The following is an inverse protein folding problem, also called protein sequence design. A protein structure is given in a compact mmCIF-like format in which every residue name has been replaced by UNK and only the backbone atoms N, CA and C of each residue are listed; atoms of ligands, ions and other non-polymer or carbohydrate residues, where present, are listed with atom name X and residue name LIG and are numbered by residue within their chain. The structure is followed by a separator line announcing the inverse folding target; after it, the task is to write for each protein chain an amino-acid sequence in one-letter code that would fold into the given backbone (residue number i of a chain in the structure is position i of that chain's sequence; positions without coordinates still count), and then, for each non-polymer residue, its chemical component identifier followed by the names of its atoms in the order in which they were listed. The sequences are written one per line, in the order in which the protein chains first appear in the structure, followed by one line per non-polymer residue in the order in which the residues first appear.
data_IF_383521354193
#
_entry.id   IF_383521354193
#
_cell.length_a   1.000
_cell.length_b   1.000
_cell.length_c   1.000
_cell.angle_alpha   90.00
_cell.angle_beta   90.00
_cell.angle_gamma   90.00
#
_symmetry.space_group_name_H-M   'P 1'
#
loop_
_entity.id
_entity.type
_entity.pdbx_description
1 polymer ?
#
# COMPACT_ATOMS: atom_id res chain seq x y z
N UNK A 1 -5.85 7.05 28.46
CA UNK A 1 -4.63 7.41 27.09
C UNK A 1 -5.11 6.10 26.07
N UNK A 2 -4.65 6.57 24.92
CA UNK A 2 -4.29 5.14 23.73
C UNK A 2 -3.02 5.34 23.08
N UNK A 3 -1.75 4.31 22.80
CA UNK A 3 -0.97 4.98 22.54
C UNK A 3 -0.34 4.02 21.82
N UNK A 4 0.57 4.07 20.67
CA UNK A 4 1.37 3.50 19.44
C UNK A 4 2.15 2.43 20.29
N UNK A 5 3.15 1.32 19.70
CA UNK A 5 3.92 0.56 19.65
C UNK A 5 5.08 1.01 19.48
N UNK A 6 4.99 2.45 18.44
CA UNK A 6 6.24 3.23 18.28
C UNK A 6 6.56 4.14 19.50
N UNK A 7 5.49 4.52 20.77
CA UNK A 7 5.86 5.77 21.53
C UNK A 7 6.93 4.72 22.36
N UNK A 8 8.15 4.96 22.54
CA UNK A 8 8.76 4.63 24.14
C UNK A 8 8.58 4.46 25.26
N UNK A 9 8.58 3.90 26.04
CA UNK A 9 8.16 4.02 27.53
C UNK A 9 8.61 5.27 28.31
N UNK A 10 9.75 5.84 27.80
CA UNK A 10 10.21 7.25 28.36
C UNK A 10 9.78 8.64 27.46
N UNK A 11 8.46 8.50 26.96
CA UNK A 11 8.07 9.63 26.37
C UNK A 11 7.16 10.31 27.33
N UNK A 12 7.42 11.27 27.29
CA UNK A 12 7.08 12.75 28.48
C UNK A 12 5.47 12.41 28.41
N UNK A 13 4.78 12.56 27.80
CA UNK A 13 3.15 12.42 27.76
C UNK A 13 2.88 11.14 28.51
N UNK A 14 3.25 10.04 28.33
CA UNK A 14 3.31 8.69 28.66
C UNK A 14 3.57 9.15 30.10
N UNK A 15 4.66 9.23 30.76
CA UNK A 15 4.99 9.55 31.96
C UNK A 15 4.11 10.42 32.76
N UNK A 16 3.98 11.63 32.37
CA UNK A 16 3.12 12.35 32.83
C UNK A 16 1.41 11.63 33.22
N UNK A 17 0.71 11.33 32.05
CA UNK A 17 -0.24 10.65 32.17
C UNK A 17 -0.07 9.60 32.86
N UNK A 18 0.59 8.58 33.53
CA UNK A 18 0.83 7.76 34.26
C UNK A 18 0.90 7.94 35.86
N UNK A 19 1.99 9.93 35.71
CA UNK A 19 2.09 10.72 37.10
C UNK A 19 0.54 10.95 37.93
N UNK A 20 -0.85 11.03 36.71
CA UNK A 20 -2.05 11.70 36.81
C UNK A 20 -2.43 10.48 37.18
N UNK A 21 -1.97 9.07 37.16
CA UNK A 21 -2.92 8.18 37.60
C UNK A 21 -3.95 7.98 35.99
N UNK A 22 -3.81 8.15 34.77
CA UNK A 22 -4.76 8.46 34.17
C UNK A 22 -4.44 7.03 33.64
N UNK A 23 -5.76 6.15 32.98
CA UNK A 23 -5.81 4.78 32.39
C UNK A 23 -4.87 4.59 30.84
N UNK A 24 -3.78 4.11 31.01
CA UNK A 24 -3.06 4.03 29.44
C UNK A 24 -3.17 2.27 28.85
N UNK A 25 -3.55 2.51 27.49
CA UNK A 25 -3.58 1.37 27.01
C UNK A 25 -2.86 1.16 25.82
N UNK A 26 -2.03 0.72 25.31
CA UNK A 26 -1.77 -0.15 23.97
C UNK A 26 -2.44 -0.36 23.01
N UNK A 27 -1.70 0.42 21.52
CA UNK A 27 -2.93 -0.38 20.46
C UNK A 27 -3.28 -2.18 21.15
N UNK A 28 -2.34 -2.48 20.95
CA UNK A 28 -2.74 -4.21 21.77
C UNK A 28 -3.87 -4.35 22.39
N UNK A 29 -3.65 -3.57 23.38
CA UNK A 29 -5.00 -3.67 24.57
C UNK A 29 -5.83 -3.55 24.36
N UNK A 30 -6.21 -1.99 23.50
CA UNK A 30 -7.55 -1.49 23.15
C UNK A 30 -8.58 -1.94 22.28
N UNK A 31 -7.65 -3.06 21.10
CA UNK A 31 -8.42 -3.60 20.14
C UNK A 31 -9.46 -4.47 20.74
N UNK A 32 -9.29 -5.11 21.62
CA UNK A 32 -10.15 -5.78 21.75
C UNK A 32 -11.54 -5.09 22.39
N UNK A 33 -11.18 -4.06 22.44
CA UNK A 33 -12.64 -2.82 23.69
C UNK A 33 -12.99 -2.07 22.00
N UNK A 34 -12.25 -1.95 21.03
CA UNK A 34 -12.94 -1.10 19.82
C UNK A 34 -13.64 -2.33 18.98
N UNK A 35 -13.25 -3.66 18.91
CA UNK A 35 -13.67 -4.57 17.74
C UNK A 35 -15.11 -5.50 19.05
N UNK A 36 -14.98 -5.08 20.24
CA UNK A 36 -16.44 -5.93 20.53
C UNK A 36 -17.52 -5.86 20.37
N UNK A 37 -18.33 -6.82 20.60
CA UNK A 37 -19.48 -7.07 19.84
C UNK A 37 -19.67 -6.94 18.16
N UNK A 38 -18.17 -6.54 17.41
CA UNK A 38 -18.09 -6.60 15.96
C UNK A 38 -17.85 -8.33 15.12
N UNK A 39 -18.88 -7.86 14.01
CA UNK A 39 -18.63 -9.33 12.82
C UNK A 39 -16.96 -8.30 12.40
N UNK A 40 -15.93 -9.04 13.19
CA UNK A 40 -14.64 -8.64 12.51
C UNK A 40 -13.97 -9.23 10.94
N UNK A 41 -13.98 -8.59 9.95
CA UNK A 41 -13.39 -9.01 8.67
C UNK A 41 -11.80 -8.42 8.74
N UNK A 42 -11.11 -9.60 9.49
CA UNK A 42 -9.72 -9.25 9.13
C UNK A 42 -8.94 -9.52 8.62
N UNK A 43 -8.12 -8.53 7.76
CA UNK A 43 -6.75 -9.09 7.03
C UNK A 43 -5.36 -8.58 7.22
N UNK A 44 -4.76 -9.68 7.23
CA UNK A 44 -3.37 -10.29 7.59
C UNK A 44 -2.19 -10.40 6.41
N UNK A 45 -0.97 -10.20 6.86
CA UNK A 45 -0.17 -10.85 5.71
C UNK A 45 1.07 -10.05 5.87
N UNK A 46 2.25 -10.46 5.39
CA UNK A 46 3.58 -9.37 4.89
C UNK A 46 3.13 -8.37 4.14
N UNK A 47 2.82 -8.55 2.94
CA UNK A 47 2.44 -7.74 1.38
C UNK A 47 0.99 -7.53 1.08
N UNK A 48 0.61 -6.95 0.32
CA UNK A 48 -0.84 -6.80 0.05
C UNK A 48 -2.16 -6.54 0.89
N UNK A 49 -2.23 -6.69 2.34
CA UNK A 49 -3.04 -5.72 3.56
C UNK A 49 -3.80 -4.98 3.17
N UNK A 50 -3.02 -3.87 3.71
CA UNK A 50 -3.78 -2.43 3.06
C UNK A 50 -4.88 -2.35 1.67
N UNK A 51 -4.50 -3.17 0.61
CA UNK A 51 -5.12 -2.96 -0.80
C UNK A 51 -6.08 -4.36 -0.53
N UNK A 52 -6.01 -5.51 0.23
CA UNK A 52 -7.24 -6.48 0.15
C UNK A 52 -7.97 -5.38 1.31
N UNK A 53 -7.93 -5.57 1.83
CA UNK A 53 -8.46 -4.46 3.05
C UNK A 53 -9.01 -3.27 2.80
N UNK A 54 -8.81 -2.34 2.01
CA UNK A 54 -9.60 -1.31 0.94
C UNK A 54 -10.13 -1.52 0.06
N UNK A 55 -9.76 -2.91 -0.61
CA UNK A 55 -11.21 -3.62 -1.44
C UNK A 55 -11.76 -4.23 -1.06
N UNK A 56 -11.64 -5.43 -0.08
CA UNK A 56 -12.96 -5.48 1.03
C UNK A 56 -13.63 -4.76 1.95
N UNK A 57 -13.37 -3.59 2.36
CA UNK A 57 -13.92 -2.50 2.53
C UNK A 57 -14.97 -1.51 1.58
N UNK A 58 -14.82 -1.97 0.29
CA UNK A 58 -15.84 -1.64 -0.74
C UNK A 58 -16.81 -2.32 -0.94
N UNK A 59 -16.90 -3.93 -0.52
CA UNK A 59 -17.14 -5.19 -0.71
C UNK A 59 -18.29 -5.13 0.14
N UNK A 60 -17.99 -5.21 1.66
CA UNK A 60 -18.96 -5.10 2.47
C UNK A 60 -18.99 -4.01 3.29
N UNK A 61 -20.63 -3.92 3.61
CA UNK A 61 -20.74 -2.47 4.15
C UNK A 61 -20.34 -2.80 5.64
N UNK A 62 -19.87 -1.88 5.93
CA UNK A 62 -19.43 -1.84 7.58
C UNK A 62 -18.78 -0.44 7.82
N UNK A 63 -17.92 -0.47 9.19
CA UNK A 63 -17.27 0.44 9.90
C UNK A 63 -15.60 0.10 9.45
N UNK A 64 -14.37 0.67 9.33
CA UNK A 64 -13.82 0.49 8.15
C UNK A 64 -12.64 1.14 9.25
N UNK A 65 -11.30 -0.10 9.35
CA UNK A 65 -9.95 0.77 10.12
C UNK A 65 -8.79 -0.07 9.35
N UNK A 66 -8.40 0.50 9.02
CA UNK A 66 -7.18 0.07 7.20
C UNK A 66 -5.50 1.01 7.61
N UNK A 67 -4.73 0.22 7.47
CA UNK A 67 -3.47 0.85 7.40
C UNK A 67 -3.55 2.13 6.64
N UNK A 68 -4.04 2.18 5.63
CA UNK A 68 -3.91 3.44 4.59
C UNK A 68 -4.89 4.51 4.30
N UNK A 69 -4.75 5.53 3.36
CA UNK A 69 -6.01 6.25 3.28
C UNK A 69 -6.78 5.92 1.72
N UNK A 70 -7.59 4.92 1.96
CA UNK A 70 -8.49 4.45 0.91
C UNK A 70 -8.93 5.78 0.60
N UNK A 71 -8.83 5.85 -1.32
CA UNK A 71 -9.65 7.17 -1.97
C UNK A 71 -10.78 7.23 -1.83
N UNK A 72 -11.29 5.92 -1.58
CA UNK A 72 -13.11 5.75 -1.62
C UNK A 72 -14.08 6.92 -0.70
N UNK A 73 -13.19 6.90 0.58
CA UNK A 73 -13.73 7.72 1.63
C UNK A 73 -12.83 8.75 2.17
N UNK A 74 -11.84 8.67 1.47
CA UNK A 74 -10.54 9.82 2.49
C UNK A 74 -10.24 9.61 3.18
N UNK A 75 -10.08 8.40 4.08
CA UNK A 75 -9.34 8.46 5.33
C UNK A 75 -8.70 6.87 5.84
N UNK A 76 -8.42 6.54 6.47
CA UNK A 76 -8.02 4.94 6.84
C UNK A 76 -8.78 4.73 8.09
N UNK A 77 -9.82 4.92 8.51
CA UNK A 77 -10.95 4.64 9.12
C UNK A 77 -12.88 5.20 8.69
N UNK A 78 -12.91 4.58 8.65
CA UNK A 78 -14.99 4.89 8.63
C UNK A 78 -15.94 4.43 9.61
N UNK A 79 -16.10 5.41 9.83
CA UNK A 79 -17.69 4.80 10.76
C UNK A 79 -18.40 4.15 10.14
N UNK A 80 -19.66 3.15 10.33
CA UNK A 80 -21.31 2.80 9.70
C UNK A 80 -21.91 2.03 10.76
N UNK A 81 -22.69 2.41 11.03
CA UNK A 81 -23.92 1.52 12.00
C UNK A 81 -24.26 0.24 11.49
N UNK A 82 -23.62 -0.59 11.55
CA UNK A 82 -23.55 -2.25 11.55
C UNK A 82 -22.54 -2.96 12.32
N UNK A 83 -22.78 -3.91 13.03
CA UNK A 83 -22.18 -5.42 13.60
C UNK A 83 -20.49 -5.89 12.68
N UNK A 84 -20.79 -5.08 11.47
CA UNK A 84 -19.75 -5.46 10.39
C UNK A 84 -18.29 -4.48 10.54
N UNK A 85 -17.22 -5.23 10.53
CA UNK A 85 -15.71 -4.12 10.33
C UNK A 85 -15.07 -4.71 9.61
N UNK A 86 -14.41 -4.15 8.69
CA UNK A 86 -13.11 -4.38 8.18
C UNK A 86 -12.31 -3.98 8.52
N UNK A 87 -11.01 -4.90 8.79
CA UNK A 87 -9.82 -4.66 9.97
C UNK A 87 -8.60 -4.85 9.44
N UNK A 88 -7.39 -4.20 9.16
CA UNK A 88 -6.40 -4.35 8.84
C UNK A 88 -5.64 -4.89 10.09
N UNK A 89 -5.31 -6.17 9.82
CA UNK A 89 -4.55 -7.04 11.41
C UNK A 89 -2.91 -6.70 10.53
N UNK A 90 -2.27 -6.11 11.66
CA UNK A 90 -0.74 -5.73 11.74
C UNK A 90 0.21 -7.22 12.51
N UNK A 91 0.40 -7.78 11.61
CA UNK A 91 1.63 -8.82 12.40
C UNK A 91 2.79 -8.43 13.06
N UNK A 92 3.45 -6.90 12.67
CA UNK A 92 4.31 -6.49 13.35
C UNK A 92 4.40 -6.65 14.70
N UNK A 93 3.85 -6.31 15.30
CA UNK A 93 3.63 -6.52 16.68
C UNK A 93 2.85 -7.56 17.53
N UNK A 94 2.36 -8.24 16.54
CA UNK A 94 1.26 -9.53 17.14
C UNK A 94 0.11 -9.06 17.35
N UNK A 95 -0.32 -7.72 17.28
CA UNK A 95 -1.42 -7.14 17.67
C UNK A 95 -2.61 -7.49 16.86
N UNK A 96 -2.38 -8.27 15.59
CA UNK A 96 -3.36 -9.06 14.86
C UNK A 96 -3.57 -10.27 15.30
N UNK A 97 -3.52 -11.11 16.24
CA UNK A 97 -4.36 -11.97 17.55
C UNK A 97 -5.05 -11.15 18.36
N UNK A 98 -5.42 -9.99 18.33
CA UNK A 98 -6.36 -9.57 19.76
C UNK A 98 -7.66 -9.28 18.82
N UNK A 99 -7.46 -9.25 17.01
CA UNK A 99 -8.49 -8.44 16.70
C UNK A 99 -9.84 -9.48 16.38
N UNK A 100 -9.95 -11.07 17.16
CA UNK A 100 -11.00 -11.86 16.99
C UNK A 100 -11.45 -11.97 15.71
N UNK A 101 -11.21 -12.02 14.75
CA UNK A 101 -11.49 -12.45 13.54
C UNK A 101 -12.97 -13.46 13.91
N UNK A 102 -14.51 -13.09 13.13
CA UNK A 102 -15.15 -14.02 11.96
C UNK A 102 -14.37 -13.95 11.03
N UNK A 103 -14.16 -13.70 10.28
CA UNK A 103 -13.48 -13.82 8.79
C UNK A 103 -12.19 -13.54 8.70
N UNK A 104 -11.25 -14.20 8.69
CA UNK A 104 -9.59 -13.83 8.61
C UNK A 104 -8.97 -14.27 7.13
N UNK A 105 -8.37 -13.40 6.55
CA UNK A 105 -7.65 -13.09 5.01
C UNK A 105 -6.33 -13.22 5.55
N UNK A 106 -5.58 -13.96 4.43
CA UNK A 106 -4.21 -13.97 4.83
C UNK A 106 -3.82 -13.65 3.13
N UNK A 107 -2.67 -12.63 2.80
CA UNK A 107 -2.60 -12.61 1.65
C UNK A 107 -1.26 -13.20 1.21
N UNK A 108 -0.38 -13.47 2.45
CA UNK A 108 0.83 -13.92 2.52
C UNK A 108 1.30 -14.40 4.14
N UNK A 109 2.60 -15.21 4.06
CA UNK A 109 3.05 -15.12 5.32
C UNK A 109 4.69 -15.24 5.31
N UNK A 110 5.34 -14.02 4.27
CA UNK A 110 6.65 -14.07 4.07
C UNK A 110 7.02 -13.61 5.44
N UNK A 111 8.58 -14.32 5.84
CA UNK A 111 8.73 -13.71 6.92
C UNK A 111 9.35 -12.07 7.11
N UNK A 112 8.53 -11.11 8.29
CA UNK A 112 9.44 -9.65 8.31
C UNK A 112 9.04 -9.71 9.06
N UNK A 113 9.75 -8.38 9.99
CA UNK A 113 9.55 -7.79 11.58
C UNK A 113 9.64 -9.41 12.65
N UNK A 114 11.00 -9.87 12.16
CA UNK A 114 11.16 -10.91 12.55
C UNK A 114 11.89 -10.99 13.92
N UNK A 115 12.22 -9.69 14.12
CA UNK A 115 12.64 -9.49 15.67
C UNK A 115 12.02 -9.31 16.88
N UNK A 116 10.13 -9.18 15.81
CA UNK A 116 8.98 -9.70 17.41
C UNK A 116 9.08 -10.72 17.06
N UNK A 117 9.17 -11.65 16.42
CA UNK A 117 9.55 -13.00 16.50
C UNK A 117 10.52 -13.76 17.52
N UNK A 118 11.63 -12.98 18.07
CA UNK A 118 12.79 -13.70 18.60
C UNK A 118 13.98 -14.45 17.18
N UNK A 119 13.75 -13.89 15.98
CA UNK A 119 13.86 -14.80 14.54
C UNK A 119 13.67 -16.02 14.29
N UNK A 120 12.21 -16.26 14.89
CA UNK A 120 12.06 -17.67 15.06
C UNK A 120 11.19 -17.84 14.10
N UNK A 121 11.00 -18.49 13.04
CA UNK A 121 9.83 -18.68 12.16
C UNK A 121 8.91 -19.90 12.59
N UNK A 122 9.08 -20.69 13.50
CA UNK A 122 8.07 -21.60 14.50
C UNK A 122 7.46 -20.36 15.07
N UNK A 123 7.91 -19.41 15.65
CA UNK A 123 7.11 -18.40 16.44
C UNK A 123 6.20 -17.59 15.48
N UNK A 124 6.60 -17.08 14.34
CA UNK A 124 5.75 -16.83 13.40
C UNK A 124 4.75 -16.93 12.53
N UNK A 125 5.38 -18.46 12.06
CA UNK A 125 4.10 -19.52 11.73
C UNK A 125 2.66 -19.85 12.69
N UNK A 126 3.56 -20.00 14.27
CA UNK A 126 2.02 -20.16 15.07
C UNK A 126 1.41 -18.80 15.69
N UNK A 127 2.26 -17.17 15.59
CA UNK A 127 1.48 -16.81 15.30
C UNK A 127 -0.11 -16.01 14.31
N UNK A 128 0.48 -17.03 13.31
CA UNK A 128 -0.13 -17.10 11.88
C UNK A 128 -1.36 -18.14 11.61
N UNK A 129 -1.01 -19.24 12.21
CA UNK A 129 -2.17 -20.24 12.95
C UNK A 129 -2.77 -19.87 13.61
N UNK A 130 -2.54 -19.22 14.60
CA UNK A 130 -3.28 -19.29 15.79
C UNK A 130 -4.65 -17.66 15.89
N UNK A 131 -4.01 -16.65 14.79
CA UNK A 131 -4.78 -16.27 14.39
C UNK A 131 -6.14 -16.32 13.10
N UNK A 132 -5.70 -17.67 12.11
CA UNK A 132 -6.59 -17.81 11.46
C UNK A 132 -7.00 -19.31 12.26
N UNK A 133 -7.02 -19.80 13.41
CA UNK A 133 -8.04 -20.87 14.41
C UNK A 133 -8.76 -20.05 15.14
N UNK A 134 -8.62 -18.96 15.48
CA UNK A 134 -9.87 -18.08 15.76
C UNK A 134 -10.74 -17.70 15.02
N UNK A 135 -10.67 -17.69 13.31
CA UNK A 135 -11.61 -17.09 12.67
C UNK A 135 -12.70 -18.41 12.18
N UNK A 136 -14.04 -17.77 12.32
CA UNK A 136 -14.97 -18.92 11.82
C UNK A 136 -14.87 -19.35 10.54
N UNK A 137 -14.51 -17.84 9.28
CA UNK A 137 -14.21 -18.48 8.08
C UNK A 137 -12.89 -18.02 7.59
N UNK A 138 -11.85 -18.49 7.38
CA UNK A 138 -10.64 -18.83 6.84
C UNK A 138 -10.85 -18.22 4.96
N UNK A 139 -9.83 -16.81 4.26
CA UNK A 139 -9.28 -17.57 3.04
C UNK A 139 -8.42 -16.80 2.92
N UNK A 140 -6.82 -17.26 2.21
CA UNK A 140 -5.84 -17.73 2.15
C UNK A 140 -5.44 -17.86 0.82
N UNK A 141 -4.46 -17.42 0.35
CA UNK A 141 -3.02 -17.57 -0.60
C UNK A 141 -2.64 -18.82 -0.60
N UNK A 142 -3.27 -20.15 -0.61
CA UNK A 142 -2.73 -21.53 -0.79
C UNK A 142 -1.34 -21.68 -1.84
N UNK A 143 -0.89 -20.65 -2.68
CA UNK A 143 0.57 -20.71 -3.25
C UNK A 143 1.69 -20.42 -2.28
N UNK A 144 1.39 -19.12 -1.30
CA UNK A 144 2.61 -19.31 0.11
C UNK A 144 2.52 -20.75 0.91
N UNK A 145 3.60 -21.07 0.63
CA UNK A 145 4.11 -22.42 1.18
C UNK A 145 3.70 -23.06 2.24
N UNK A 146 3.98 -21.77 3.71
CA UNK A 146 3.11 -22.26 4.93
C UNK A 146 1.77 -21.88 4.75
N UNK A 147 0.96 -20.85 4.65
CA UNK A 147 -0.34 -20.88 4.32
C UNK A 147 -0.79 -22.27 3.87
N UNK A 148 -0.29 -23.06 2.57
CA UNK A 148 -1.27 -23.85 2.08
C UNK A 148 -0.76 -25.13 2.50
N UNK A 149 -0.17 -25.21 3.57
CA UNK A 149 0.58 -26.63 4.35
C UNK A 149 -0.40 -26.43 5.47
N UNK A 150 -1.53 -25.85 5.48
CA UNK A 150 -2.37 -25.55 7.02
C UNK A 150 -3.64 -26.69 6.80
N UNK A 151 -3.69 -27.27 7.89
CA UNK A 151 -4.80 -28.52 8.13
C UNK A 151 -6.33 -28.07 8.36
N UNK A 152 -6.24 -26.59 8.88
CA UNK A 152 -7.29 -26.13 9.15
C UNK A 152 -8.38 -25.80 7.69
N UNK A 153 -9.87 -26.24 7.68
CA UNK A 153 -10.38 -25.98 6.59
C UNK A 153 -10.28 -24.09 6.13
N UNK A 154 -9.93 -24.22 5.13
CA UNK A 154 -10.11 -22.26 4.36
C UNK A 154 -10.46 -22.74 3.10
N UNK A 155 -11.09 -21.27 2.53
CA UNK A 155 -11.28 -21.04 1.32
C UNK A 155 -9.99 -20.88 0.92
N UNK A 156 -9.16 -21.36 -0.39
CA UNK A 156 -8.34 -21.50 -0.61
C UNK A 156 -8.01 -20.91 -2.37
N UNK A 157 -7.24 -19.75 -2.23
CA UNK A 157 -6.84 -19.52 -3.65
C UNK A 157 -5.74 -20.32 -3.91
N UNK A 158 -5.26 -20.44 -5.23
CA UNK A 158 -4.12 -20.99 -6.13
C UNK A 158 -4.15 -20.06 -7.12
N UNK A 159 -3.25 -18.82 -7.07
CA UNK A 159 -3.39 -17.58 -7.93
C UNK A 159 -3.18 -18.59 -9.37
N UNK A 160 -1.79 -19.05 -9.75
CA UNK A 160 -1.38 -19.90 -11.00
C UNK A 160 -2.73 -20.31 -11.49
N UNK A 161 -3.73 -21.06 -10.92
CA UNK A 161 -4.49 -22.22 -11.58
C UNK A 161 -6.23 -21.45 -10.95
N UNK A 162 -6.09 -20.93 -10.57
CA UNK A 162 -7.60 -20.00 -9.91
C UNK A 162 -7.71 -18.84 -10.88
N UNK A 163 -6.60 -17.73 -11.03
CA UNK A 163 -6.54 -16.77 -11.77
C UNK A 163 -6.51 -16.86 -13.31
N UNK A 164 -7.41 -16.88 -14.14
CA UNK A 164 -7.05 -16.61 -15.96
C UNK A 164 -7.09 -15.21 -16.15
N UNK A 165 -6.93 -15.29 -17.69
CA UNK A 165 -6.67 -14.08 -18.69
C UNK A 165 -6.84 -12.94 -17.87
N UNK A 166 -5.40 -12.63 -17.32
CA UNK A 166 -5.09 -11.11 -16.21
C UNK A 166 -4.53 -10.18 -17.68
N UNK A 167 -5.41 -9.33 -17.63
CA UNK A 167 -5.04 -8.47 -18.85
C UNK A 167 -5.48 -7.01 -17.64
N UNK A 168 -4.50 -5.81 -18.44
CA UNK A 168 -4.46 -4.39 -18.07
C UNK A 168 -5.25 -3.72 -19.43
N UNK A 169 -6.58 -3.23 -18.80
CA UNK A 169 -7.50 -2.92 -19.65
C UNK A 169 -7.42 -1.13 -18.99
N UNK A 170 -8.17 -0.01 -20.02
CA UNK A 170 -8.35 1.29 -19.64
C UNK A 170 -9.71 1.65 -19.23
N UNK A 171 -10.33 1.99 -18.26
CA UNK A 171 -11.73 2.99 -18.20
C UNK A 171 -11.61 4.69 -18.08
N UNK A 172 -11.73 5.22 -18.89
CA UNK A 172 -11.10 6.58 -18.61
C UNK A 172 -9.95 6.89 -18.51
N UNK A 173 -9.29 6.82 -19.03
CA UNK A 173 -7.44 6.65 -18.78
C UNK A 173 -7.15 6.18 -17.54
N UNK A 174 -7.74 5.91 -16.91
CA UNK A 174 -7.35 4.67 -15.02
C UNK A 174 -7.04 3.50 -15.66
N UNK A 175 -5.90 2.67 -14.97
CA UNK A 175 -5.84 1.62 -15.20
C UNK A 175 -6.73 0.52 -14.20
N UNK A 176 -7.16 -0.42 -15.22
CA UNK A 176 -8.02 -1.49 -14.68
C UNK A 176 -7.16 -2.86 -14.67
N UNK A 177 -7.10 -3.96 -13.78
CA UNK A 177 -6.99 -5.08 -14.02
C UNK A 177 -7.82 -5.92 -14.15
N UNK A 178 -8.23 -6.74 -15.19
CA UNK A 178 -9.46 -7.61 -16.09
C UNK A 178 -9.04 -9.22 -16.01
N UNK A 179 -10.13 -9.48 -15.10
CA UNK A 179 -9.28 -11.20 -14.87
C UNK A 179 -10.25 -11.85 -14.42
N UNK A 180 -10.07 -13.50 -15.00
CA UNK A 180 -11.48 -14.20 -14.38
C UNK A 180 -10.89 -15.36 -13.23
N UNK A 181 -12.05 -15.23 -12.30
CA UNK A 181 -11.58 -16.27 -10.85
C UNK A 181 -12.83 -17.09 -11.09
N UNK A 182 -11.92 -18.65 -11.17
CA UNK A 182 -12.35 -19.56 -11.36
C UNK A 182 -13.90 -19.76 -10.50
N UNK A 183 -14.77 -20.46 -11.27
CA UNK A 183 -16.04 -20.64 -10.96
C UNK A 183 -16.81 -19.72 -10.62
N UNK A 184 -16.42 -17.58 -10.55
CA UNK A 184 -17.07 -17.06 -10.01
C UNK A 184 -16.87 -15.99 -11.48
N UNK A 185 -16.19 -15.97 -12.58
CA UNK A 185 -16.32 -15.38 -13.91
C UNK A 185 -15.39 -14.34 -13.58
N UNK A 186 -15.45 -13.45 -14.41
CA UNK A 186 -14.79 -11.89 -15.02
C UNK A 186 -15.32 -11.32 -13.58
N UNK A 187 -13.60 -10.30 -13.52
CA UNK A 187 -13.59 -9.27 -12.28
C UNK A 187 -13.23 -8.26 -13.19
N UNK A 188 -13.62 -6.78 -12.96
CA UNK A 188 -12.33 -5.97 -13.27
C UNK A 188 -12.26 -4.77 -11.90
N UNK A 189 -10.92 -4.61 -11.16
CA UNK A 189 -10.36 -3.93 -10.42
C UNK A 189 -9.33 -2.67 -10.96
N UNK A 190 -9.78 -1.54 -9.99
CA UNK A 190 -8.56 -0.34 -10.18
C UNK A 190 -7.55 -1.01 -10.01
N UNK A 191 -6.39 -0.14 -10.47
CA UNK A 191 -4.97 -0.69 -10.04
C UNK A 191 -4.12 -1.10 -11.49
N UNK A 192 -2.98 -1.77 -11.06
CA UNK A 192 -1.81 -2.28 -12.19
C UNK A 192 -1.16 -3.78 -11.63
N UNK A 193 -1.12 -4.58 -11.89
CA UNK A 193 -0.20 -5.49 -11.74
C UNK A 193 -0.87 -6.58 -11.26
N UNK A 194 -0.01 -8.07 -11.84
CA UNK A 194 -1.02 -9.40 -10.86
C UNK A 194 -1.10 -9.30 -9.52
N UNK A 195 -0.48 -8.81 -8.96
CA UNK A 195 -0.53 -8.75 -7.25
C UNK A 195 -1.70 -8.19 -7.33
N UNK A 196 -2.59 -7.33 -7.79
CA UNK A 196 -3.64 -6.74 -7.69
C UNK A 196 -4.79 -7.61 -8.14
N UNK A 197 -4.82 -8.33 -8.97
CA UNK A 197 -6.22 -9.40 -9.56
C UNK A 197 -5.84 -10.62 -8.06
N UNK A 198 -4.55 -10.63 -7.58
CA UNK A 198 -4.56 -11.78 -6.52
C UNK A 198 -5.18 -10.98 -5.47
N UNK A 199 -5.09 -9.66 -4.75
CA UNK A 199 -5.73 -9.50 -3.37
C UNK A 199 -7.47 -8.83 -3.73
N UNK A 200 -7.50 -8.60 -5.12
CA UNK A 200 -9.15 -8.91 -5.59
C UNK A 200 -9.51 -9.80 -5.32
N UNK A 201 -9.16 -11.51 -6.04
CA UNK A 201 -9.43 -12.26 -5.66
C UNK A 201 -9.66 -12.73 -4.27
N UNK A 202 -8.65 -12.31 -3.49
CA UNK A 202 -8.80 -13.03 -2.03
C UNK A 202 -9.70 -12.26 -1.23
N UNK A 203 -10.48 -10.81 -1.85
CA UNK A 203 -11.05 -9.92 -0.83
C UNK A 203 -12.99 -10.33 -1.93
N UNK A 204 -12.66 -10.92 -3.30
CA UNK A 204 -13.80 -11.58 -3.50
C UNK A 204 -13.99 -12.75 -3.03
N UNK A 205 -13.21 -13.95 -2.93
CA UNK A 205 -13.71 -14.70 -1.72
C UNK A 205 -14.22 -14.86 -0.61
N UNK A 206 -13.42 -13.55 -0.06
CA UNK A 206 -14.24 -13.32 1.63
C UNK A 206 -15.78 -12.82 1.56
N UNK A 207 -16.12 -12.00 0.72
CA UNK A 207 -16.79 -11.27 0.14
C UNK A 207 -18.23 -12.34 -0.07
N UNK A 208 -17.55 -13.30 -0.87
CA UNK A 208 -18.66 -13.93 -1.41
C UNK A 208 -19.34 -15.08 -0.35
N UNK A 209 -18.89 -15.15 0.93
CA UNK A 209 -19.58 -15.84 1.97
C UNK A 209 -20.68 -14.81 2.61
N UNK A 210 -20.61 -13.71 2.06
CA UNK A 210 -21.89 -12.55 2.94
C UNK A 210 -22.33 -12.04 1.85
N UNK A 211 -22.30 -11.71 0.78
CA UNK A 211 -23.01 -10.92 -0.23
C UNK A 211 -22.80 -11.88 -1.90
N UNK A 212 -24.12 -11.30 -2.38
CA UNK A 212 -24.11 -12.33 -4.03
C UNK A 212 -23.37 -11.70 -4.78
N UNK A 213 -22.66 -12.39 -5.88
CA UNK A 213 -21.70 -12.12 -6.99
C UNK A 213 -22.01 -11.06 -7.64
N UNK A 214 -23.36 -10.42 -8.33
CA UNK A 214 -23.45 -9.11 -8.69
C UNK A 214 -23.36 -7.98 -7.71
N UNK A 215 -23.54 -7.81 -6.81
CA UNK A 215 -23.14 -7.29 -5.75
C UNK A 215 -21.56 -6.69 -5.71
N UNK A 216 -21.19 -7.87 -5.61
CA UNK A 216 -19.59 -8.04 -5.63
C UNK A 216 -19.04 -7.47 -6.70
N UNK A 217 -19.59 -7.60 -7.72
CA UNK A 217 -19.23 -6.61 -9.17
C UNK A 217 -19.29 -5.25 -8.95
N UNK A 218 -20.53 -4.62 -8.67
CA UNK A 218 -21.09 -4.17 -8.47
C UNK A 218 -20.37 -3.19 -7.59
N UNK A 219 -20.07 -3.43 -6.50
CA UNK A 219 -19.09 -2.73 -5.18
C UNK A 219 -18.00 -3.01 -5.38
N UNK A 220 -17.32 -3.66 -6.16
CA UNK A 220 -16.18 -3.74 -6.63
C UNK A 220 -15.45 -1.93 -7.54
N UNK A 221 -16.11 -1.76 -8.20
CA UNK A 221 -16.58 -0.30 -9.11
C UNK A 221 -16.05 0.17 -8.09
N UNK A 222 -16.03 0.82 -6.81
CA UNK A 222 -16.08 1.74 -5.77
C UNK A 222 -14.91 1.38 -5.35
N UNK A 223 -14.18 0.65 -5.50
CA UNK A 223 -12.60 0.83 -4.93
C UNK A 223 -11.97 1.44 -6.53
N UNK A 224 -11.04 2.50 -5.95
CA UNK A 224 -10.14 3.69 -6.11
C UNK A 224 -8.81 3.56 -5.95
N UNK A 225 -8.59 2.52 -5.13
CA UNK A 225 -7.25 2.49 -5.17
C UNK A 225 -6.94 3.33 -3.06
N UNK A 226 -5.11 3.30 -2.74
CA UNK A 226 -5.47 4.01 -1.37
C UNK A 226 -4.02 4.44 -1.50
N UNK A 227 -4.31 6.25 -1.18
CA UNK A 227 -3.35 6.85 -1.61
C UNK A 227 -1.98 6.73 -1.16
N UNK A 228 -1.05 6.77 -2.04
CA UNK A 228 0.61 6.77 -1.76
C UNK A 228 0.92 5.56 -2.21
N UNK A 229 0.22 4.55 -3.08
CA UNK A 229 0.34 3.32 -4.12
C UNK A 229 -0.30 3.86 -4.95
N UNK A 230 0.55 3.23 -6.31
CA UNK A 230 0.64 3.75 -7.60
C UNK A 230 -1.02 4.88 -7.67
N UNK A 231 -0.81 5.40 -6.98
CA UNK A 231 -2.01 7.08 -7.07
C UNK A 231 -2.07 7.57 -8.18
N UNK A 232 -3.08 7.59 -8.96
CA UNK A 232 -3.13 8.34 -10.09
C UNK A 232 -3.88 9.60 -9.40
N UNK A 233 -3.20 10.93 -9.34
CA UNK A 233 -3.70 11.86 -9.24
C UNK A 233 -4.49 12.77 -10.25
N UNK A 234 -3.96 12.43 -11.45
CA UNK A 234 -4.48 13.04 -12.87
C UNK A 234 -4.28 11.66 -14.21
N UNK A 235 -5.57 11.53 -14.39
CA UNK A 235 -5.65 10.40 -15.75
C UNK A 235 -6.04 11.70 -17.05
N UNK A 236 -5.43 11.84 -18.15
CA UNK A 236 -5.79 12.29 -19.55
C UNK A 236 -5.26 11.90 -20.55
N UNK A 237 -5.86 12.02 -21.57
CA UNK A 237 -5.51 11.22 -23.21
C UNK A 237 -3.53 11.46 -22.77
N UNK A 238 -3.19 12.85 -22.94
CA UNK A 238 -1.53 13.12 -23.00
C UNK A 238 -0.91 13.14 -21.73
N UNK A 239 -1.24 13.58 -20.74
CA UNK A 239 -0.72 13.36 -18.98
C UNK A 239 -1.18 12.51 -17.94
N UNK A 240 -0.61 11.74 -17.58
CA UNK A 240 -1.03 11.64 -16.51
C UNK A 240 0.07 11.62 -15.07
N UNK A 241 -0.38 11.78 -13.96
CA UNK A 241 0.68 12.13 -12.73
C UNK A 241 0.06 10.89 -11.81
N UNK A 242 1.36 10.35 -11.24
CA UNK A 242 1.32 9.46 -10.38
C UNK A 242 2.03 9.76 -9.49
N UNK A 243 1.55 9.47 -7.62
CA UNK A 243 2.42 9.24 -6.83
C UNK A 243 2.38 7.88 -6.09
N UNK A 244 3.30 7.69 -6.00
CA UNK A 244 4.09 6.42 -5.35
C UNK A 244 4.89 6.59 -4.10
N UNK A 245 5.02 5.99 -2.73
CA UNK A 245 5.70 5.63 -1.72
C UNK A 245 6.69 5.36 -1.52
N UNK A 246 6.65 4.58 -3.19
CA UNK A 246 8.35 3.91 -3.09
C UNK A 246 9.66 4.74 -2.86
N UNK A 247 10.46 3.70 -2.09
CA UNK A 247 11.76 4.52 -1.66
C UNK A 247 13.02 4.14 -1.04
N UNK A 248 12.60 2.22 -1.75
CA UNK A 248 13.69 1.31 -1.76
C UNK A 248 13.51 1.35 -3.66
N UNK A 249 15.36 0.79 -4.20
CA UNK A 249 15.13 0.79 -5.63
C UNK A 249 14.58 -0.51 -6.12
N UNK A 250 14.15 -1.39 -5.71
CA UNK A 250 13.05 -2.61 -6.04
C UNK A 250 11.99 -2.27 -6.17
N UNK A 251 11.24 -1.41 -4.95
CA UNK A 251 9.78 -1.00 -5.00
C UNK A 251 9.83 -0.06 -6.67
N UNK A 252 11.03 0.98 -6.61
CA UNK A 252 10.66 1.70 -7.48
C UNK A 252 10.85 1.06 -9.05
N UNK A 253 11.54 0.35 -9.44
CA UNK A 253 12.33 -0.58 -10.31
C UNK A 253 10.32 -1.07 -10.74
N UNK A 254 10.05 -2.26 -9.53
CA UNK A 254 8.67 -2.55 -10.01
C UNK A 254 7.77 -1.76 -10.66
N UNK A 255 7.55 -0.56 -9.93
CA UNK A 255 6.17 0.78 -9.89
C UNK A 255 6.57 1.66 -12.25
N UNK A 256 7.71 1.24 -11.94
CA UNK A 256 8.42 1.86 -13.12
C UNK A 256 7.77 0.74 -13.99
N UNK A 257 8.35 -0.57 -14.49
CA UNK A 257 8.17 -1.63 -14.85
C UNK A 257 6.26 -1.37 -15.49
N UNK A 258 5.26 -1.12 -14.03
CA UNK A 258 4.53 -0.97 -14.22
C UNK A 258 3.35 0.33 -15.00
N UNK A 259 4.51 1.49 -14.65
CA UNK A 259 4.46 2.57 -15.37
C UNK A 259 4.52 2.32 -16.80
N UNK A 260 5.34 1.83 -17.72
CA UNK A 260 5.60 1.04 -19.14
C UNK A 260 4.49 0.23 -19.64
N UNK A 261 4.23 -0.50 -19.32
CA UNK A 261 3.20 -0.60 -19.33
C UNK A 261 1.39 -0.50 -19.78
N UNK A 262 1.30 0.49 -18.41
CA UNK A 262 0.16 1.59 -18.87
C UNK A 262 0.69 2.45 -19.61
N UNK A 263 2.17 3.35 -20.09
CA UNK A 263 2.04 4.05 -20.99
C UNK A 263 2.12 3.78 -22.14
N UNK A 264 2.49 2.24 -22.68
CA UNK A 264 2.10 1.13 -23.88
C UNK A 264 0.96 1.21 -24.04
N UNK A 265 0.00 0.97 -22.98
CA UNK A 265 -1.42 1.09 -23.41
C UNK A 265 -2.41 2.71 -23.39
N UNK A 266 -1.84 3.75 -23.02
CA UNK A 266 -1.90 5.24 -23.16
C UNK A 266 -1.45 5.18 -24.83
N UNK A 267 -0.77 4.26 -25.28
CA UNK A 267 -0.09 5.37 -27.00
C UNK A 267 0.76 6.68 -25.83
N UNK A 268 1.20 6.43 -24.85
CA UNK A 268 2.19 7.79 -24.47
C UNK A 268 3.75 6.83 -24.29
N UNK A 269 4.86 8.04 -25.01
CA UNK A 269 5.91 7.00 -24.82
C UNK A 269 6.79 8.02 -23.83
N UNK A 270 6.74 9.03 -23.33
CA UNK A 270 7.25 10.00 -22.38
C UNK A 270 7.17 9.53 -20.95
N UNK A 271 8.10 8.77 -20.54
CA UNK A 271 8.17 8.62 -18.90
C UNK A 271 9.33 9.76 -18.09
N UNK A 272 8.69 10.29 -17.24
CA UNK A 272 9.43 11.30 -16.12
C UNK A 272 9.27 10.54 -14.50
N UNK A 273 10.22 10.04 -13.92
CA UNK A 273 10.53 9.91 -12.92
C UNK A 273 11.18 11.31 -12.03
N UNK A 274 9.92 11.56 -11.00
CA UNK A 274 10.77 12.58 -9.68
C UNK A 274 10.98 11.61 -8.64
N UNK A 275 12.02 12.21 -8.06
CA UNK A 275 12.85 10.43 -6.97
C UNK A 275 13.09 12.20 -5.95
N UNK A 276 12.22 12.09 -5.09
CA UNK A 276 12.84 12.36 -3.73
C UNK A 276 13.52 11.30 -2.58
N UNK A 277 14.68 11.20 -2.71
CA UNK A 277 15.52 10.40 -1.62
C UNK A 277 14.89 10.57 -0.56
N UNK A 278 14.67 9.61 0.61
CA UNK A 278 14.75 9.90 2.09
C UNK A 278 15.06 9.10 2.99
N UNK A 279 15.58 9.52 3.54
CA UNK A 279 16.55 9.70 4.80
C UNK A 279 18.32 9.55 4.77
N UNK A 280 19.49 9.59 4.60
CA UNK A 280 20.69 9.65 4.57
C UNK A 280 21.27 8.41 4.25
N UNK A 281 20.95 8.06 5.30
CA UNK A 281 21.54 6.62 5.51
C UNK A 281 20.79 5.36 4.81
N UNK A 282 19.18 5.83 4.30
CA UNK A 282 19.02 4.52 3.17
C UNK A 282 19.57 5.04 2.23
N UNK A 283 19.84 6.07 1.56
CA UNK A 283 20.23 6.63 0.36
C UNK A 283 22.18 5.89 0.07
N UNK A 284 22.56 5.82 1.32
CA UNK A 284 23.57 5.41 1.50
C UNK A 284 23.69 3.65 1.32
N UNK A 285 22.91 3.51 1.92
CA UNK A 285 23.04 2.06 2.24
C UNK A 285 22.43 0.97 0.71
N UNK A 286 21.78 1.83 -0.43
CA UNK A 286 21.51 1.50 -1.65
C UNK A 286 21.62 2.39 -2.94
N UNK A 287 22.66 3.18 -2.20
CA UNK A 287 23.00 3.87 -3.60
C UNK A 287 23.00 3.28 -5.00
N UNK A 288 23.80 1.97 -4.70
CA UNK A 288 24.36 1.31 -6.04
C UNK A 288 22.67 1.16 -6.79
N UNK A 289 21.75 0.51 -5.93
CA UNK A 289 20.31 -0.21 -6.18
C UNK A 289 20.04 1.19 -6.80
N UNK A 290 19.92 2.29 -6.59
CA UNK A 290 19.47 3.88 -7.13
C UNK A 290 19.70 4.37 -7.83
N UNK A 291 20.92 3.98 -8.27
CA UNK A 291 21.83 4.05 -9.82
C UNK A 291 20.97 3.25 -10.77
N UNK A 292 20.27 2.29 -10.37
CA UNK A 292 20.10 1.21 -11.58
C UNK A 292 18.57 1.03 -11.68
N UNK A 293 17.70 1.77 -10.82
CA UNK A 293 16.37 1.27 -10.90
C UNK A 293 15.82 2.65 -11.74
N UNK A 294 16.10 3.06 -12.75
CA UNK A 294 15.61 4.39 -13.09
C UNK A 294 15.29 3.83 -14.94
N UNK A 295 16.32 2.49 -15.31
CA UNK A 295 16.34 2.56 -16.81
C UNK A 295 14.76 2.37 -17.37
N UNK A 296 13.71 2.49 -16.79
CA UNK A 296 12.64 2.29 -17.68
C UNK A 296 11.80 3.80 -17.48
N UNK A 297 12.36 4.89 -17.42
CA UNK A 297 12.37 6.10 -17.57
C UNK A 297 12.81 7.14 -18.65
N UNK A 298 12.50 7.54 -19.23
CA UNK A 298 13.01 8.85 -19.87
C UNK A 298 13.53 10.16 -20.16
N UNK A 299 13.28 10.34 -18.58
CA UNK A 299 13.53 11.60 -17.97
C UNK A 299 13.86 11.17 -16.43
N UNK A 300 14.59 11.57 -15.52
CA UNK A 300 14.65 11.71 -14.25
C UNK A 300 14.53 13.28 -13.21
N UNK A 301 13.84 13.61 -12.71
CA UNK A 301 14.41 15.10 -11.92
C UNK A 301 14.71 14.36 -10.74
N UNK A 302 15.38 14.83 -9.70
CA UNK A 302 15.67 14.80 -8.58
C UNK A 302 15.88 15.62 -7.50
N UNK A 303 14.85 15.36 -6.81
CA UNK A 303 14.98 16.65 -5.06
C UNK A 303 15.95 16.50 -3.91
N UNK A 304 16.05 17.56 -2.93
CA UNK A 304 16.90 17.30 -1.77
C UNK A 304 16.30 16.08 -1.46
N UNK A 305 17.34 15.57 -0.28
CA UNK A 305 17.09 14.68 -0.03
C UNK A 305 16.14 15.28 1.70
N UNK A 306 14.95 14.55 1.89
CA UNK A 306 13.96 14.42 2.67
C UNK A 306 14.78 13.90 4.02
N UNK A 307 15.45 14.42 4.73
CA UNK A 307 16.46 14.11 5.98
C UNK A 307 15.43 13.01 7.11
N UNK A 308 13.98 13.30 7.55
CA UNK A 308 13.55 12.72 8.36
C UNK A 308 14.14 12.72 9.82
N UNK A 309 14.64 14.02 10.03
CA UNK A 309 15.97 14.43 10.99
C UNK A 309 17.10 13.74 11.15
N UNK A 310 17.41 12.91 10.41
CA UNK A 310 18.95 12.75 10.16
C UNK A 310 20.30 13.85 9.34
N UNK A 311 21.44 13.92 10.03
CA UNK A 311 22.42 14.86 9.68
C UNK A 311 22.25 14.34 8.11
N UNK A 312 23.19 15.14 7.18
CA UNK A 312 24.06 15.45 6.16
C UNK A 312 24.89 14.37 6.23
N UNK A 313 25.52 13.10 5.59
CA UNK A 313 26.44 12.20 5.23
C UNK A 313 27.51 12.81 4.23
N UNK A 314 27.43 14.27 3.19
CA UNK A 314 28.07 14.44 2.55
C UNK A 314 28.08 13.66 1.09
N UNK A 315 26.61 12.65 1.12
CA UNK A 315 26.41 12.46 -0.26
C UNK A 315 26.33 13.30 -1.53
N UNK A 316 26.95 13.70 -2.32
CA UNK A 316 27.12 14.57 -3.41
C UNK A 316 26.12 13.72 -4.61
N UNK A 317 24.35 13.96 -4.62
CA UNK A 317 23.42 13.84 -5.14
C UNK A 317 23.58 14.28 -6.80
N UNK A 318 24.72 15.56 -6.85
CA UNK A 318 25.07 15.62 -8.55
C UNK A 318 25.89 14.59 -8.82
N UNK A 319 26.79 14.61 -8.34
CA UNK A 319 28.11 13.27 -8.61
C UNK A 319 27.70 11.60 -8.40
N UNK A 320 27.22 11.64 -7.88
CA UNK A 320 26.49 9.93 -7.96
C UNK A 320 25.18 9.51 -8.88
N UNK A 321 24.76 10.52 -9.68
CA UNK A 321 23.42 10.64 -10.49
C UNK A 321 23.74 11.12 -11.78
N UNK A 322 25.19 11.58 -11.83
CA UNK A 322 25.70 12.19 -13.16
C UNK A 322 25.48 11.48 -14.49
N UNK A 323 25.74 9.72 -14.15
CA UNK A 323 25.44 9.59 -15.47
C UNK A 323 24.39 9.34 -15.89
N UNK A 324 23.23 9.51 -15.31
CA UNK A 324 21.61 9.33 -15.69
C UNK A 324 21.01 10.71 -16.18
N UNK A 325 22.05 11.60 -16.58
CA UNK A 325 21.91 13.23 -16.68
C UNK A 325 20.64 13.92 -16.08
N UNK A 326 20.29 13.66 -14.87
CA UNK A 326 18.76 13.98 -14.14
C UNK A 326 18.94 15.82 -14.67
N UNK A 327 17.46 16.16 -14.66
CA UNK A 327 17.38 17.25 -13.70
C UNK A 327 17.29 17.63 -12.33
N UNK A 328 18.30 18.73 -11.70
CA UNK A 328 18.22 18.90 -10.38
C UNK A 328 16.98 20.11 -9.78
N UNK A 329 16.06 19.69 -9.05
CA UNK A 329 15.10 20.83 -8.95
C UNK A 329 14.90 20.76 -6.90
N UNK A 330 14.65 22.02 -6.55
CA UNK A 330 14.56 22.23 -4.96
C UNK A 330 12.68 21.59 -4.70
N UNK A 331 12.00 21.98 -5.79
CA UNK A 331 10.84 21.43 -5.39
C UNK A 331 10.01 21.40 -6.22
N UNK A 332 8.99 20.43 -6.50
CA UNK A 332 7.47 20.54 -7.77
C UNK A 332 6.48 21.24 -6.50
N UNK A 333 5.78 21.29 -7.82
CA UNK A 333 4.32 22.02 -7.66
C UNK A 333 3.43 21.84 -8.89
N UNK A 334 2.47 21.30 -8.43
CA UNK A 334 1.25 20.60 -9.35
C UNK A 334 0.45 22.27 -9.35
N UNK A 335 0.08 22.60 -10.79
CA UNK A 335 -0.39 23.59 -11.22
C UNK A 335 -1.51 22.87 -12.02
N UNK A 336 -2.46 22.99 -11.52
CA UNK A 336 -3.87 22.18 -12.74
C UNK A 336 -3.15 20.66 -13.20
N UNK A 337 -2.71 20.71 -14.84
CA UNK A 337 -3.32 19.42 -14.93
C UNK A 337 -1.22 19.22 -15.63
N UNK A 338 -0.48 20.43 -14.84
CA UNK A 338 1.52 19.93 -15.00
C UNK A 338 1.75 20.88 -13.95
N UNK A 339 3.13 19.82 -14.16
CA UNK A 339 3.83 19.86 -12.89
C UNK A 339 5.35 20.97 -13.15
N UNK A 340 5.50 21.91 -12.13
CA UNK A 340 6.74 23.09 -12.51
C UNK A 340 7.63 22.74 -11.43
N UNK A 341 8.72 22.84 -11.65
CA UNK A 341 9.91 22.34 -11.00
C UNK A 341 10.67 23.61 -10.63
N UNK A 342 10.86 23.95 -9.55
CA UNK A 342 11.28 25.29 -8.92
C UNK A 342 12.44 25.23 -8.36
N UNK A 343 13.49 26.03 -8.50
CA UNK A 343 14.77 26.50 -7.78
C UNK A 343 14.45 27.35 -7.03
N UNK A 344 15.14 27.65 -5.83
CA UNK A 344 15.07 28.30 -4.80
C UNK A 344 14.13 29.58 -5.04
N UNK A 345 14.06 30.40 -6.09
CA UNK A 345 14.07 31.84 -6.71
C UNK A 345 12.98 31.60 -8.01
N UNK A 346 12.66 30.59 -8.99
CA UNK A 346 12.56 30.61 -10.25
C UNK A 346 11.68 28.95 -10.69
N UNK A 347 10.81 29.32 -11.28
CA UNK A 347 10.38 27.89 -11.80
C UNK A 347 11.14 27.41 -13.44
N UNK A 348 11.60 26.21 -13.39
CA UNK A 348 12.72 26.51 -14.23
C UNK A 348 12.25 25.55 -15.40
N UNK A 349 11.43 24.68 -15.09
CA UNK A 349 11.16 23.58 -16.05
C UNK A 349 9.54 23.03 -15.55
N UNK A 350 8.91 23.13 -16.83
CA UNK A 350 7.56 22.37 -16.92
C UNK A 350 7.21 21.53 -17.66
N UNK A 351 5.94 20.19 -17.07
CA UNK A 351 6.09 19.41 -17.76
C UNK A 351 4.21 19.00 -17.69
N UNK A 352 3.71 19.01 -19.01
CA UNK A 352 2.23 19.16 -19.05
C UNK A 352 1.66 18.10 -20.27
N UNK A 353 2.93 17.07 -20.45
CA UNK A 353 2.85 15.62 -21.33
C UNK A 353 3.25 14.82 -20.65
N UNK A 354 2.66 13.57 -21.23
CA UNK A 354 3.74 12.10 -20.40
C UNK A 354 3.28 11.59 -19.16
N UNK A 355 3.82 10.24 -18.87
CA UNK A 355 3.50 9.93 -17.48
C UNK A 355 4.37 10.21 -16.66
N UNK A 356 4.21 11.48 -15.55
CA UNK A 356 4.81 11.95 -14.55
C UNK A 356 4.88 10.97 -13.13
N UNK A 357 5.93 10.25 -12.61
CA UNK A 357 5.87 9.70 -11.34
C UNK A 357 6.63 9.89 -10.43
N UNK A 358 5.76 10.48 -9.10
CA UNK A 358 7.21 10.89 -7.68
C UNK A 358 7.20 9.75 -7.30
N UNK A 359 8.00 9.55 -6.96
CA UNK A 359 8.62 8.44 -5.83
C UNK A 359 9.51 8.91 -4.39
N UNK A 360 8.67 8.87 -3.13
CA UNK A 360 9.65 8.95 -1.92
C UNK A 360 8.37 8.89 -0.80
N UNK A 361 9.07 8.86 -0.06
CA UNK A 361 8.31 8.60 1.40
C UNK A 361 8.33 9.57 2.32
N UNK A 362 9.19 10.86 1.98
CA UNK A 362 9.04 12.01 2.32
C UNK A 362 7.92 13.10 2.18
N UNK A 363 8.01 14.65 1.94
CA UNK A 363 7.31 15.78 1.58
C UNK A 363 6.97 15.65 0.12
N UNK A 364 7.23 14.91 -0.88
CA UNK A 364 6.79 14.90 -2.03
C UNK A 364 5.58 14.94 -2.77
N UNK A 365 4.62 13.71 -1.99
CA UNK A 365 3.42 13.68 -1.91
C UNK A 365 2.59 14.74 -1.55
N UNK A 366 3.27 15.71 -1.20
CA UNK A 366 2.13 16.49 -0.08
C UNK A 366 2.16 17.82 -1.38
N UNK A 367 3.75 17.91 -2.13
CA UNK A 367 3.75 18.60 -3.47
C UNK A 367 2.69 18.44 -3.94
N UNK A 368 3.13 16.87 -4.82
CA UNK A 368 2.60 16.75 -5.84
C UNK A 368 0.16 16.59 -5.56
N UNK A 369 -0.13 16.99 -4.37
CA UNK A 369 -1.23 16.90 -4.19
C UNK A 369 -1.62 18.18 -3.81
N UNK A 370 -0.72 19.26 -3.83
CA UNK A 370 -0.66 20.96 -3.37
C UNK A 370 -1.27 20.76 -2.32
N UNK A 371 -1.14 19.76 -0.92
CA UNK A 371 -1.47 20.07 0.53
C UNK A 371 -0.04 20.76 1.02
N UNK A 372 -0.39 22.27 1.25
CA UNK A 372 0.76 23.05 1.93
C UNK A 372 1.33 22.52 3.40
#
# INVERSE_FOLDING_TARGET
MVYSAAIKPDNEELLETNKKGIKCYSRKEILPFVLKDKKVFSVAGAHGKSTTSAMLSSLIEGSVIIGAISKQFGSNMKYFESDKIVFEADESDSSFLNSNPYLAVVTNAEPEHMEHYDFSIEKFHAAYKGFLERAEICVINAEDEFLGSLKKECIKLFPSKDIEDIKLVLRDYEPYMSFRLKNLGRFEVFGIGEHIAIDASLAILAASSQIGLEEIRKNLTFYKGIKKRFDILVAKKDFVLIDDYAHHPTEIKATLKSVKEYAKLLGINKITAIFQPHRFTRLKANLNGFKECFKECDDLVILPVYSAGESDNGISLKDEFSHLNPLFANSVKRVDNHIEFSDIYDVKHILNEGIVVGFGAGDISNQLRKIL
#
